data_IF_398085040305
#
_entry.id   IF_398085040305
#
_cell.length_a   1.000
_cell.length_b   1.000
_cell.length_c   1.000
_cell.angle_alpha   90.00
_cell.angle_beta   90.00
_cell.angle_gamma   90.00
#
_symmetry.space_group_name_H-M   'P 1'
#
loop_
_entity.id
_entity.type
_entity.pdbx_description
1 polymer ?
#
# COMPACT_ATOMS: atom_id res chain seq x y z
N UNK A 1 -43.37 -42.72 -26.00
CA UNK A 1 -43.57 -41.85 -25.08
C UNK A 1 -42.79 -41.96 -23.37
N UNK A 2 -43.19 -42.94 -22.65
CA UNK A 2 -41.58 -42.95 -21.25
C UNK A 2 -40.51 -42.82 -21.07
N UNK A 3 -39.79 -43.55 -22.44
CA UNK A 3 -38.10 -43.32 -22.58
C UNK A 3 -38.01 -42.03 -23.23
N UNK A 4 -38.88 -40.93 -23.91
CA UNK A 4 -38.67 -40.09 -24.06
C UNK A 4 -38.68 -39.05 -23.15
N UNK A 5 -39.64 -38.97 -22.07
CA UNK A 5 -39.79 -38.19 -20.83
C UNK A 5 -38.61 -38.59 -20.07
N UNK A 6 -38.01 -39.74 -19.72
CA UNK A 6 -36.73 -40.22 -18.87
C UNK A 6 -35.68 -39.30 -20.07
N UNK A 7 -35.57 -39.33 -21.07
CA UNK A 7 -33.98 -38.88 -21.56
C UNK A 7 -34.37 -37.33 -21.07
N UNK A 8 -35.76 -36.67 -21.46
CA UNK A 8 -35.62 -35.48 -21.32
C UNK A 8 -35.71 -34.72 -19.83
N UNK A 9 -35.69 -35.80 -19.16
CA UNK A 9 -35.82 -35.53 -17.58
C UNK A 9 -34.44 -35.55 -17.34
N UNK A 10 -33.44 -36.53 -17.89
CA UNK A 10 -31.94 -36.59 -17.87
C UNK A 10 -31.79 -35.41 -17.72
N UNK A 11 -31.65 -34.75 -18.97
CA UNK A 11 -31.18 -34.07 -20.40
C UNK A 11 -31.61 -32.50 -19.08
N UNK A 12 -32.62 -32.32 -18.48
CA UNK A 12 -33.03 -31.27 -17.59
C UNK A 12 -32.03 -31.59 -16.25
N UNK A 13 -31.89 -32.86 -15.63
CA UNK A 13 -31.37 -33.06 -14.81
C UNK A 13 -29.49 -32.53 -14.94
N UNK A 14 -29.28 -32.53 -16.06
CA UNK A 14 -27.73 -32.62 -16.43
C UNK A 14 -27.61 -31.20 -16.78
N UNK A 15 -28.91 -30.08 -16.93
CA UNK A 15 -28.70 -28.82 -17.24
C UNK A 15 -29.14 -28.20 -15.85
N UNK A 16 -29.94 -28.92 -14.81
CA UNK A 16 -29.83 -27.89 -13.56
C UNK A 16 -28.78 -28.39 -12.46
N UNK A 17 -27.51 -28.97 -12.84
CA UNK A 17 -25.69 -28.66 -12.73
C UNK A 17 -25.72 -27.06 -13.05
N UNK A 18 -26.95 -26.05 -11.97
CA UNK A 18 -26.49 -24.19 -11.91
C UNK A 18 -25.07 -24.90 -11.56
N UNK A 19 -24.29 -24.53 -11.61
CA UNK A 19 -22.70 -23.99 -11.11
C UNK A 19 -23.00 -23.50 -10.18
N UNK A 20 -23.22 -23.57 -8.73
CA UNK A 20 -22.67 -22.85 -7.73
C UNK A 20 -22.31 -21.93 -8.17
N UNK A 21 -22.81 -20.52 -7.80
CA UNK A 21 -21.69 -19.62 -8.63
C UNK A 21 -20.88 -19.45 -7.43
N UNK A 22 -19.62 -19.72 -7.71
CA UNK A 22 -18.26 -19.82 -6.82
C UNK A 22 -17.58 -18.21 -6.58
N UNK A 23 -18.06 -18.56 -5.29
CA UNK A 23 -17.38 -17.11 -4.73
C UNK A 23 -16.40 -17.19 -4.33
N UNK A 24 -15.64 -15.70 -4.58
CA UNK A 24 -14.26 -15.63 -4.28
C UNK A 24 -14.54 -14.94 -2.73
N UNK A 25 -13.73 -15.05 -1.89
CA UNK A 25 -13.81 -14.40 -0.41
C UNK A 25 -12.50 -13.34 -0.65
N UNK A 26 -12.79 -12.09 -0.17
CA UNK A 26 -11.58 -11.53 -0.22
C UNK A 26 -11.38 -10.34 0.98
N UNK A 27 -10.30 -11.40 1.78
CA UNK A 27 -9.65 -10.07 2.65
C UNK A 27 -9.22 -9.00 2.29
N UNK A 28 -9.64 -7.48 3.07
CA UNK A 28 -9.08 -6.55 2.93
C UNK A 28 -8.13 -6.05 4.50
N UNK A 29 -7.04 -5.90 4.18
CA UNK A 29 -6.34 -5.16 5.53
C UNK A 29 -7.55 -3.84 6.30
N UNK A 30 -7.77 -2.96 5.50
CA UNK A 30 -8.48 -2.09 5.11
C UNK A 30 -9.72 -1.22 4.15
N UNK A 31 -10.32 -0.77 4.12
CA UNK A 31 -11.36 -0.14 3.05
C UNK A 31 -10.90 1.49 3.41
N UNK A 32 -10.66 1.88 4.30
CA UNK A 32 -10.61 3.13 4.01
C UNK A 32 -9.20 3.75 3.54
N UNK A 33 -8.37 2.90 3.14
CA UNK A 33 -6.87 3.35 1.93
C UNK A 33 -7.57 3.60 0.62
N UNK A 34 -6.96 4.69 0.41
CA UNK A 34 -7.50 5.36 -1.16
C UNK A 34 -7.04 4.53 -1.98
N UNK A 35 -5.73 4.14 -2.28
CA UNK A 35 -5.28 3.09 -2.97
C UNK A 35 -6.30 1.81 -3.84
N UNK A 36 -6.13 1.06 -2.33
CA UNK A 36 -6.58 -0.18 -2.25
C UNK A 36 -8.45 0.02 -1.83
N UNK A 37 -9.26 1.61 -1.74
CA UNK A 37 -10.58 1.26 -2.65
C UNK A 37 -10.71 1.72 -4.08
N UNK A 38 -9.52 2.37 -4.79
CA UNK A 38 -9.30 1.77 -6.46
C UNK A 38 -8.89 0.46 -7.08
N UNK A 39 -8.10 -0.10 -6.12
CA UNK A 39 -7.99 -1.92 -6.51
C UNK A 39 -9.17 -2.46 -6.50
N UNK A 40 -10.33 -2.36 -5.11
CA UNK A 40 -11.13 -3.08 -4.84
C UNK A 40 -12.29 -2.72 -6.33
N UNK A 41 -12.87 -1.57 -6.71
CA UNK A 41 -13.65 -1.40 -7.36
C UNK A 41 -12.95 -1.86 -8.83
N UNK A 42 -11.63 -2.03 -9.33
CA UNK A 42 -11.54 -2.45 -10.36
C UNK A 42 -11.73 -3.85 -10.19
N UNK A 43 -11.45 -4.46 -9.27
CA UNK A 43 -11.53 -6.23 -8.81
C UNK A 43 -13.00 -6.39 -8.52
N UNK A 44 -13.66 -5.93 -8.44
CA UNK A 44 -15.48 -5.96 -8.28
C UNK A 44 -16.08 -6.02 -9.73
N UNK A 45 -15.22 -4.88 -10.80
CA UNK A 45 -15.72 -4.87 -12.20
C UNK A 45 -15.25 -5.33 -12.89
N UNK A 46 -13.71 -6.32 -12.69
CA UNK A 46 -13.45 -7.51 -13.43
C UNK A 46 -14.49 -8.54 -13.23
N UNK A 47 -14.50 -8.54 -12.12
CA UNK A 47 -15.38 -10.59 -11.66
C UNK A 47 -16.66 -10.30 -12.25
N UNK A 48 -17.58 -9.17 -11.79
CA UNK A 48 -18.70 -8.70 -12.76
C UNK A 48 -18.66 -9.51 -13.90
N UNK A 49 -17.62 -8.72 -15.14
CA UNK A 49 -17.65 -9.11 -16.50
C UNK A 49 -17.64 -10.38 -16.45
N UNK A 50 -16.76 -11.12 -15.27
CA UNK A 50 -16.74 -12.65 -15.43
C UNK A 50 -17.87 -13.61 -15.04
N UNK A 51 -18.97 -12.95 -14.30
CA UNK A 51 -20.19 -13.37 -13.87
C UNK A 51 -19.96 -14.19 -12.45
N UNK A 52 -18.71 -13.33 -11.66
CA UNK A 52 -18.20 -14.32 -10.37
C UNK A 52 -18.33 -13.27 -9.85
N UNK A 53 -18.86 -13.83 -8.59
CA UNK A 53 -19.23 -13.71 -6.78
C UNK A 53 -18.07 -13.29 -5.96
N UNK A 54 -18.07 -11.74 -5.15
CA UNK A 54 -17.02 -11.29 -4.30
C UNK A 54 -17.48 -11.10 -3.00
N UNK A 55 -17.40 -12.09 -2.20
CA UNK A 55 -17.51 -11.81 -0.65
C UNK A 55 -16.69 -11.30 0.09
N UNK A 56 -16.36 -9.79 0.15
CA UNK A 56 -15.42 -8.95 0.82
C UNK A 56 -15.44 -8.31 1.90
N UNK A 57 -14.69 -8.41 2.80
CA UNK A 57 -14.58 -8.03 4.45
C UNK A 57 -13.37 -6.93 4.58
N UNK A 58 -13.93 -5.82 5.19
CA UNK A 58 -13.30 -5.02 5.52
C UNK A 58 -12.36 -5.59 7.06
N UNK A 59 -11.39 -5.88 7.32
CA UNK A 59 -10.23 -6.05 8.22
C UNK A 59 -10.72 -4.59 9.67
N UNK A 60 -10.45 -3.48 8.89
CA UNK A 60 -10.50 -2.32 9.62
C UNK A 60 -9.05 -2.09 10.32
N UNK A 61 -7.80 -3.04 10.02
CA UNK A 61 -6.25 -2.95 10.38
C UNK A 61 -6.61 -3.55 11.68
N UNK A 62 -7.38 -4.94 11.85
CA UNK A 62 -7.75 -5.46 12.97
C UNK A 62 -7.35 -7.21 12.18
N UNK A 63 -6.29 -7.89 12.92
CA UNK A 63 -5.81 -9.05 12.35
C UNK A 63 -6.88 -10.27 12.78
N UNK A 64 -7.53 -10.23 13.92
CA UNK A 64 -8.47 -11.51 14.76
C UNK A 64 -9.71 -10.85 13.40
N UNK A 65 -10.05 -9.55 13.36
CA UNK A 65 -11.30 -9.42 12.46
C UNK A 65 -10.77 -10.71 11.28
N UNK A 66 -9.99 -10.07 10.44
CA UNK A 66 -9.50 -10.79 8.93
C UNK A 66 -9.15 -12.52 9.60
N UNK A 67 -8.73 -13.08 10.31
CA UNK A 67 -8.31 -14.37 10.87
C UNK A 67 -10.30 -15.11 10.87
N UNK A 68 -11.03 -14.26 11.43
CA UNK A 68 -12.72 -14.64 11.33
C UNK A 68 -13.30 -14.82 10.60
N UNK A 69 -12.55 -13.80 9.70
CA UNK A 69 -13.66 -14.10 8.43
C UNK A 69 -12.53 -14.92 7.51
N UNK A 70 -11.86 -15.10 7.17
CA UNK A 70 -10.69 -16.66 6.99
C UNK A 70 -11.49 -17.54 7.16
N UNK A 71 -11.05 -18.23 8.52
CA UNK A 71 -12.05 -19.05 8.89
C UNK A 71 -13.74 -18.99 8.76
N UNK A 72 -14.72 -18.61 8.68
CA UNK A 72 -15.83 -18.09 8.36
C UNK A 72 -16.02 -18.84 7.16
N UNK A 73 -15.18 -18.24 5.86
CA UNK A 73 -15.34 -18.60 4.98
C UNK A 73 -15.17 -19.98 4.51
N UNK A 74 -13.74 -20.51 4.87
CA UNK A 74 -13.59 -21.44 4.80
C UNK A 74 -14.40 -22.86 5.41
N UNK A 75 -15.47 -22.65 6.27
CA UNK A 75 -16.42 -23.26 6.85
C UNK A 75 -17.59 -22.91 5.90
N UNK A 76 -17.85 -22.19 4.78
CA UNK A 76 -18.75 -22.14 3.25
C UNK A 76 -18.43 -22.78 2.46
N UNK A 77 -19.82 -23.83 2.21
CA UNK A 77 -19.33 -24.94 0.75
C UNK A 77 -19.55 -24.11 -0.40
N UNK A 78 -19.76 -23.04 -0.48
CA UNK A 78 -19.61 -22.06 -2.10
C UNK A 78 -18.07 -21.22 -2.14
N UNK A 79 -17.29 -21.66 -1.06
CA UNK A 79 -15.82 -21.07 -0.98
C UNK A 79 -14.82 -21.28 -2.16
N UNK A 80 -14.73 -20.85 -3.44
CA UNK A 80 -13.58 -21.78 -4.23
C UNK A 80 -12.45 -20.76 -4.28
N UNK A 81 -12.36 -19.77 -3.49
CA UNK A 81 -10.78 -19.33 -3.81
C UNK A 81 -10.74 -18.35 -1.99
N UNK A 82 -9.74 -17.79 -2.26
CA UNK A 82 -9.46 -16.97 -1.29
C UNK A 82 -8.31 -16.02 -1.73
N UNK A 83 -8.51 -14.42 -1.39
CA UNK A 83 -7.75 -13.49 -1.66
C UNK A 83 -7.87 -12.72 -0.71
N UNK A 84 -6.03 -12.54 -0.18
CA UNK A 84 -6.09 -11.79 1.04
C UNK A 84 -4.95 -10.60 0.67
N UNK A 85 -5.40 -9.20 1.39
CA UNK A 85 -4.61 -8.39 1.70
C UNK A 85 -4.19 -8.58 3.28
N UNK A 86 -2.52 -8.57 3.75
CA UNK A 86 -2.92 -9.00 5.12
C UNK A 86 -2.60 -7.96 5.99
N UNK A 87 -3.61 -7.67 6.96
CA UNK A 87 -3.53 -7.33 8.35
C UNK A 87 -2.15 -6.85 8.84
N UNK A 88 -1.60 -7.71 9.45
CA UNK A 88 0.19 -7.77 9.86
C UNK A 88 0.78 -8.23 8.92
N UNK A 89 1.02 -7.20 8.45
CA UNK A 89 2.18 -7.14 6.89
C UNK A 89 3.50 -7.04 7.42
N UNK A 90 4.38 -8.02 7.07
CA UNK A 90 5.79 -8.66 7.07
C UNK A 90 5.61 -10.03 8.87
N UNK A 91 4.90 -10.30 9.05
CA UNK A 91 4.59 -11.09 10.20
C UNK A 91 4.58 -12.47 9.27
N UNK A 92 5.81 -13.01 8.88
CA UNK A 92 5.54 -14.68 8.50
C UNK A 92 4.95 -15.60 9.24
N UNK A 93 4.98 -15.49 10.91
CA UNK A 93 4.45 -16.11 11.52
C UNK A 93 2.81 -16.33 11.27
N UNK A 94 2.10 -15.05 11.16
CA UNK A 94 0.52 -14.99 11.17
C UNK A 94 0.12 -15.45 9.54
N UNK A 95 1.43 -15.06 8.04
CA UNK A 95 0.84 -15.34 7.05
C UNK A 95 0.87 -16.81 6.99
N UNK A 96 2.11 -17.60 7.95
CA UNK A 96 2.06 -18.93 7.41
C UNK A 96 0.95 -19.96 8.68
N UNK A 97 0.31 -19.33 9.34
CA UNK A 97 -0.89 -19.75 9.78
C UNK A 97 -2.15 -19.62 9.02
N UNK A 98 -2.65 -18.48 8.71
CA UNK A 98 -3.35 -18.68 7.54
C UNK A 98 -2.95 -19.35 6.46
N UNK A 99 -2.15 -19.45 5.76
CA UNK A 99 -1.66 -20.27 4.90
C UNK A 99 -2.12 -21.85 4.94
N UNK A 100 -1.81 -22.21 5.92
CA UNK A 100 -1.83 -23.44 6.91
C UNK A 100 -3.35 -23.62 6.84
N UNK A 101 -4.20 -23.07 7.38
CA UNK A 101 -5.63 -23.65 7.40
C UNK A 101 -6.14 -23.12 6.04
N UNK A 102 -5.56 -22.32 4.70
CA UNK A 102 -6.19 -22.33 3.80
C UNK A 102 -6.05 -23.61 3.30
N UNK A 103 -4.91 -23.72 3.13
CA UNK A 103 -4.35 -24.89 2.47
C UNK A 103 -5.18 -26.73 2.92
N UNK A 104 -5.20 -26.25 4.53
CA UNK A 104 -5.57 -27.46 4.73
C UNK A 104 -7.56 -27.90 4.12
N UNK A 105 -8.16 -26.74 4.22
CA UNK A 105 -9.47 -26.74 3.42
C UNK A 105 -9.06 -27.29 1.53
N UNK A 106 -8.34 -27.31 1.19
CA UNK A 106 -7.75 -27.82 -0.50
C UNK A 106 -8.35 -25.99 -1.37
N UNK A 107 -8.21 -25.09 -0.76
CA UNK A 107 -8.61 -23.75 -1.48
C UNK A 107 -7.56 -23.20 -2.02
N UNK A 108 -7.34 -22.63 -2.89
CA UNK A 108 -6.61 -21.87 -3.66
C UNK A 108 -6.70 -20.28 -3.32
N UNK A 109 -5.40 -20.00 -2.94
CA UNK A 109 -5.38 -18.70 -2.37
C UNK A 109 -4.47 -17.69 -3.33
N UNK A 110 -5.11 -16.44 -3.25
CA UNK A 110 -4.12 -15.26 -4.04
C UNK A 110 -4.14 -13.83 -2.85
N UNK A 111 -2.51 -13.99 -2.73
CA UNK A 111 -1.93 -12.79 -1.45
C UNK A 111 -1.55 -11.62 -3.09
N UNK A 112 -1.85 -10.03 -2.02
CA UNK A 112 -1.70 -9.07 -2.63
C UNK A 112 -1.65 -7.92 -1.99
N UNK A 113 -0.60 -7.03 -2.42
CA UNK A 113 0.11 -5.83 -1.87
C UNK A 113 0.96 -5.40 -1.01
N UNK A 114 0.36 -6.48 0.32
CA UNK A 114 0.97 -6.45 1.67
C UNK A 114 1.70 -7.75 1.58
N UNK A 115 3.30 -7.48 2.21
CA UNK A 115 4.03 -8.51 2.12
C UNK A 115 3.77 -9.48 2.97
N UNK A 116 3.52 -10.46 2.78
CA UNK A 116 4.00 -11.42 3.96
C UNK A 116 5.10 -11.87 4.93
N UNK A 117 6.28 -11.18 4.65
CA UNK A 117 7.51 -11.10 5.38
C UNK A 117 8.36 -10.76 5.03
N UNK A 118 9.08 -9.91 6.22
CA UNK A 118 10.26 -9.08 5.68
C UNK A 118 11.39 -9.72 5.11
N UNK A 119 11.74 -10.37 4.85
CA UNK A 119 12.62 -11.49 4.54
C UNK A 119 12.22 -12.24 2.91
N UNK A 120 12.44 -11.57 2.01
CA UNK A 120 12.66 -12.01 0.73
C UNK A 120 12.52 -13.63 0.52
N UNK A 121 13.51 -14.39 1.13
CA UNK A 121 13.75 -15.85 0.75
C UNK A 121 12.47 -16.35 1.90
N UNK A 122 12.13 -16.08 2.87
CA UNK A 122 11.04 -16.48 3.70
C UNK A 122 9.59 -16.91 2.92
N UNK A 123 9.35 -15.12 2.50
CA UNK A 123 7.82 -15.03 1.46
C UNK A 123 8.10 -15.87 0.74
N UNK A 124 9.19 -16.09 -0.12
CA UNK A 124 9.14 -17.05 -1.14
C UNK A 124 8.97 -18.56 -0.96
N UNK A 125 9.79 -18.66 0.33
CA UNK A 125 9.45 -20.22 1.19
C UNK A 125 8.19 -20.42 1.10
N UNK A 126 7.35 -19.83 1.72
CA UNK A 126 5.85 -19.95 1.87
C UNK A 126 4.88 -20.20 0.51
N UNK A 127 5.59 -19.51 -0.70
CA UNK A 127 4.43 -19.66 -1.44
C UNK A 127 5.42 -21.11 -2.50
N UNK A 128 5.77 -21.45 -2.48
CA UNK A 128 7.22 -22.64 -2.91
C UNK A 128 6.55 -23.39 -1.92
N UNK A 129 6.09 -24.20 -0.93
CA UNK A 129 5.75 -25.08 0.06
C UNK A 129 4.40 -25.24 -0.33
N UNK A 130 3.26 -24.26 -1.02
CA UNK A 130 1.97 -23.94 -1.38
C UNK A 130 1.51 -23.63 -2.49
N UNK A 131 1.74 -24.42 -3.55
CA UNK A 131 1.93 -24.66 -4.29
C UNK A 131 0.08 -24.02 -5.38
N UNK A 132 -0.82 -24.33 -4.28
CA UNK A 132 -2.06 -23.62 -4.50
C UNK A 132 -2.39 -22.15 -4.45
N UNK A 133 -1.15 -21.43 -3.90
CA UNK A 133 -0.99 -20.24 -3.59
C UNK A 133 0.18 -19.39 -4.77
N UNK A 134 -0.37 -18.02 -4.97
CA UNK A 134 0.43 -17.09 -5.35
C UNK A 134 0.11 -15.74 -4.59
N UNK A 135 1.21 -14.74 -5.04
CA UNK A 135 1.58 -13.82 -4.87
C UNK A 135 1.26 -12.28 -5.75
N UNK A 136 0.48 -11.53 -5.52
CA UNK A 136 0.89 -10.24 -6.44
C UNK A 136 1.14 -8.74 -5.91
N UNK A 137 2.01 -8.27 -6.28
CA UNK A 137 2.59 -6.98 -5.71
C UNK A 137 3.53 -6.40 -6.46
N UNK A 138 4.34 -5.30 -5.85
CA UNK A 138 4.61 -4.40 -6.59
C UNK A 138 6.11 -4.51 -6.08
N UNK A 139 7.01 -4.62 -6.73
CA UNK A 139 8.71 -4.68 -5.74
C UNK A 139 8.61 -3.06 -5.22
N UNK A 140 8.49 -2.97 -3.93
CA UNK A 140 8.73 -1.76 -3.14
C UNK A 140 10.06 -1.35 -3.30
N UNK A 141 11.20 -1.95 -3.58
CA UNK A 141 12.20 -1.08 -3.79
C UNK A 141 12.27 -0.39 -5.39
N UNK A 142 11.48 -0.85 -6.48
CA UNK A 142 11.44 0.12 -7.60
C UNK A 142 10.63 0.99 -7.05
N UNK A 143 10.17 0.85 -6.68
CA UNK A 143 8.77 2.36 -5.82
C UNK A 143 9.45 3.29 -5.20
N UNK A 144 10.21 3.01 -4.33
CA UNK A 144 11.04 4.08 -3.69
C UNK A 144 12.36 4.14 -4.81
N UNK A 145 12.79 3.60 -5.14
CA UNK A 145 13.62 4.31 -6.36
C UNK A 145 13.72 5.24 -7.61
N UNK A 146 12.19 4.61 -7.92
CA UNK A 146 11.06 5.90 -8.93
C UNK A 146 11.32 7.25 -8.03
N UNK A 147 10.40 6.63 -7.20
CA UNK A 147 10.23 8.15 -6.44
C UNK A 147 11.40 9.28 -6.34
N UNK A 148 12.40 8.44 -5.47
CA UNK A 148 13.31 8.99 -5.52
C UNK A 148 14.27 10.16 -7.04
N UNK A 149 14.15 9.20 -8.01
CA UNK A 149 14.73 9.88 -9.15
C UNK A 149 14.10 10.85 -9.69
N UNK A 150 12.22 10.28 -9.45
CA UNK A 150 11.50 12.13 -10.11
C UNK A 150 12.05 13.12 -8.99
N UNK A 151 12.09 12.99 -7.63
CA UNK A 151 12.54 14.12 -6.97
C UNK A 151 13.86 14.86 -7.39
N UNK A 152 14.52 13.56 -7.16
CA UNK A 152 16.16 14.54 -7.93
C UNK A 152 16.40 15.09 -9.33
N UNK A 153 15.60 14.49 -10.70
CA UNK A 153 15.17 15.16 -11.61
C UNK A 153 14.84 16.59 -11.88
N UNK A 154 13.37 16.80 -10.97
CA UNK A 154 12.54 18.06 -10.44
C UNK A 154 13.38 18.98 -9.53
N UNK A 155 14.74 18.13 -8.64
CA UNK A 155 15.18 19.22 -7.85
C UNK A 155 16.59 19.64 -8.30
N UNK A 156 16.65 18.92 -9.46
CA UNK A 156 18.35 19.59 -10.43
C UNK A 156 17.78 20.66 -11.36
N UNK A 157 16.68 20.45 -11.90
CA UNK A 157 15.66 21.45 -12.66
C UNK A 157 15.58 22.62 -11.78
N UNK A 158 15.28 22.28 -10.89
CA UNK A 158 14.04 23.57 -10.13
C UNK A 158 15.17 24.07 -8.76
N UNK A 159 16.47 23.72 -8.20
CA UNK A 159 16.70 23.37 -7.20
C UNK A 159 17.18 25.26 -6.49
N UNK A 160 17.21 26.06 -7.44
CA UNK A 160 17.13 27.29 -6.69
C UNK A 160 15.65 27.93 -6.80
N UNK A 161 14.87 27.80 -6.90
CA UNK A 161 13.52 27.99 -6.66
C UNK A 161 12.86 26.86 -5.80
N UNK A 162 12.78 26.02 -5.17
CA UNK A 162 12.95 25.40 -4.42
C UNK A 162 13.87 25.43 -3.11
N UNK A 163 15.05 25.95 -2.77
CA UNK A 163 15.73 26.72 -1.77
C UNK A 163 15.24 28.16 -1.18
N UNK A 164 14.08 28.29 -0.84
CA UNK A 164 12.92 29.04 -0.29
C UNK A 164 14.10 30.13 0.42
N UNK A 165 14.60 29.74 1.50
CA UNK A 165 15.23 30.42 2.46
C UNK A 165 16.95 31.04 1.86
N UNK A 166 17.50 30.53 0.54
CA UNK A 166 18.77 31.14 0.25
C UNK A 166 20.00 30.69 0.67
N UNK A 167 19.87 29.26 1.68
CA UNK A 167 21.21 29.11 2.08
C UNK A 167 21.93 27.87 1.36
N UNK A 168 21.54 27.70 -0.10
CA UNK A 168 22.27 26.86 -0.59
C UNK A 168 21.77 25.30 -0.63
N UNK A 169 20.90 24.71 0.58
CA UNK A 169 20.12 23.63 0.76
C UNK A 169 18.75 23.35 0.41
N UNK A 170 18.27 22.13 0.35
CA UNK A 170 16.91 21.84 0.39
C UNK A 170 16.60 20.99 1.64
N UNK A 171 15.90 21.73 2.54
CA UNK A 171 15.43 20.83 3.72
C UNK A 171 14.08 19.76 3.46
N UNK A 172 14.16 18.88 4.01
CA UNK A 172 13.07 18.09 3.66
C UNK A 172 12.26 17.21 4.76
N UNK A 173 11.25 16.92 4.51
CA UNK A 173 10.00 16.46 5.94
C UNK A 173 10.00 14.67 5.08
N UNK A 174 9.86 13.54 6.06
CA UNK A 174 9.67 12.35 5.38
C UNK A 174 8.40 11.91 6.44
N UNK A 175 7.31 11.30 5.54
CA UNK A 175 6.27 10.48 6.52
C UNK A 175 6.56 9.20 5.99
N UNK A 176 6.13 8.84 7.08
CA UNK A 176 7.11 6.97 6.90
C UNK A 176 5.54 6.35 7.75
N UNK A 177 4.76 5.70 6.92
CA UNK A 177 3.71 4.94 7.29
C UNK A 177 3.55 3.73 8.32
N UNK A 178 4.46 3.10 7.96
CA UNK A 178 4.88 1.67 9.25
C UNK A 178 6.24 1.72 9.43
N UNK A 179 6.58 1.14 10.59
CA UNK A 179 8.01 1.09 11.00
C UNK A 179 8.47 -0.20 10.61
N UNK A 180 7.72 -0.94 10.66
CA UNK A 180 8.11 -2.65 9.93
C UNK A 180 7.69 -3.14 8.77
N UNK A 181 7.08 -2.34 8.20
CA UNK A 181 6.61 -2.72 6.98
C UNK A 181 7.63 -2.21 5.33
N UNK A 182 7.99 -3.39 4.99
CA UNK A 182 9.14 -3.22 3.58
C UNK A 182 9.05 -2.01 3.03
N UNK A 183 7.51 -1.71 2.46
CA UNK A 183 7.41 -0.75 1.42
C UNK A 183 8.04 0.57 2.40
N UNK A 184 6.91 0.72 3.42
CA UNK A 184 7.43 1.84 4.17
C UNK A 184 9.34 2.20 4.45
N UNK A 185 9.53 0.60 4.45
CA UNK A 185 10.96 1.04 4.75
C UNK A 185 12.35 1.30 3.78
N UNK A 186 11.91 0.66 2.44
CA UNK A 186 12.30 1.00 1.45
C UNK A 186 11.83 2.37 0.54
N UNK A 187 10.77 2.97 0.93
CA UNK A 187 9.99 3.99 -0.27
C UNK A 187 10.89 5.10 0.86
N UNK A 188 10.65 5.06 1.71
CA UNK A 188 11.84 6.01 3.01
C UNK A 188 13.57 6.19 2.78
N UNK A 189 13.65 4.90 2.54
CA UNK A 189 15.58 5.11 2.34
C UNK A 189 15.83 5.78 1.72
N UNK A 190 15.14 4.29 0.02
CA UNK A 190 15.54 4.88 -1.18
C UNK A 190 15.22 6.11 -1.94
N UNK A 191 13.95 6.88 -1.53
CA UNK A 191 13.88 8.45 -2.12
C UNK A 191 14.39 8.97 -2.09
N UNK A 192 14.86 9.23 -0.87
CA UNK A 192 16.20 9.96 -0.31
C UNK A 192 17.47 9.46 -1.08
N UNK A 193 17.99 8.60 -1.13
CA UNK A 193 18.98 7.87 -1.85
C UNK A 193 19.06 8.26 -2.90
N UNK A 194 17.88 8.02 -4.25
CA UNK A 194 18.04 8.04 -5.42
C UNK A 194 18.00 9.97 -5.92
N UNK A 195 17.49 10.74 -4.99
CA UNK A 195 17.37 12.14 -4.97
C UNK A 195 18.64 12.41 -4.81
N UNK A 196 19.33 12.28 -3.34
CA UNK A 196 20.88 12.59 -3.48
C UNK A 196 22.07 12.03 -4.16
N UNK A 197 21.61 10.63 -5.19
CA UNK A 197 22.30 10.70 -6.16
C UNK A 197 22.15 11.53 -7.46
N UNK A 198 20.92 11.95 -7.69
CA UNK A 198 20.60 12.70 -9.21
C UNK A 198 21.27 14.55 -8.35
N UNK A 199 21.43 14.73 -7.41
CA UNK A 199 22.16 16.08 -7.15
C UNK A 199 23.05 16.48 -7.13
N UNK A 200 24.04 14.95 -6.39
CA UNK A 200 25.23 14.94 -6.33
C UNK A 200 25.90 14.70 -7.50
N UNK A 201 25.34 13.83 -8.54
CA UNK A 201 25.80 13.88 -9.89
C UNK A 201 25.41 15.40 -11.01
N UNK A 202 24.38 16.20 -10.33
CA UNK A 202 24.49 17.25 -10.88
C UNK A 202 25.51 18.60 -10.02
N UNK A 203 26.52 18.07 -8.87
CA UNK A 203 27.40 18.98 -8.04
C UNK A 203 26.20 20.13 -7.60
N UNK A 204 25.10 19.60 -6.89
CA UNK A 204 24.37 19.95 -6.14
C UNK A 204 24.54 19.49 -4.48
N UNK A 205 24.28 19.98 -3.48
CA UNK A 205 23.75 19.86 -2.16
C UNK A 205 22.80 18.59 -2.05
N UNK A 206 23.10 17.64 -1.22
CA UNK A 206 22.14 16.40 -0.69
C UNK A 206 20.83 17.02 -0.04
N UNK A 207 20.00 17.03 0.24
CA UNK A 207 18.55 16.89 0.87
C UNK A 207 18.94 17.15 2.42
N UNK A 208 18.84 17.61 3.30
CA UNK A 208 18.96 17.49 4.32
C UNK A 208 17.39 17.31 5.36
N UNK A 209 17.72 16.63 6.29
CA UNK A 209 16.36 16.27 7.31
C UNK A 209 15.77 18.04 8.02
N UNK A 210 15.16 18.54 8.22
CA UNK A 210 14.25 19.44 8.53
C UNK A 210 15.47 20.04 10.34
N UNK A 211 15.11 18.69 10.75
CA UNK A 211 15.09 18.61 12.29
C UNK A 211 16.49 17.72 12.41
N UNK A 212 17.81 18.32 12.32
CA UNK A 212 18.97 17.54 12.28
C UNK A 212 19.30 16.87 13.83
N UNK A 213 18.17 16.94 15.15
CA UNK A 213 18.21 16.53 16.27
C UNK A 213 17.47 14.74 16.25
N UNK A 214 16.49 15.05 14.53
CA UNK A 214 15.97 13.61 14.58
C UNK A 214 17.04 12.55 13.90
N UNK A 215 17.56 11.74 14.74
CA UNK A 215 18.21 10.68 14.24
C UNK A 215 17.44 9.92 12.74
N UNK A 216 16.13 9.27 12.99
CA UNK A 216 16.00 8.54 12.04
C UNK A 216 15.58 9.02 10.57
N UNK A 217 15.49 10.59 11.14
CA UNK A 217 15.28 11.36 9.43
C UNK A 217 13.96 11.19 9.01
N UNK A 218 13.19 10.99 9.62
CA UNK A 218 11.76 10.29 9.25
C UNK A 218 10.44 10.81 10.51
N UNK A 219 9.26 11.17 10.31
CA UNK A 219 8.33 10.72 11.00
C UNK A 219 7.11 9.85 10.62
N UNK A 220 7.15 8.73 11.69
CA UNK A 220 6.86 7.45 11.24
C UNK A 220 5.13 7.24 12.08
N UNK A 221 3.82 7.03 11.65
CA UNK A 221 2.69 6.69 12.02
C UNK A 221 3.01 5.57 12.82
N UNK A 222 2.62 5.95 14.50
CA UNK A 222 2.68 5.14 15.28
C UNK A 222 1.76 3.83 15.47
N UNK A 223 0.63 4.00 14.82
CA UNK A 223 -0.53 3.20 14.67
C UNK A 223 -0.22 2.09 12.92
N UNK A 224 0.71 2.43 12.45
CA UNK A 224 1.03 1.67 11.17
C UNK A 224 -0.13 1.61 9.74
N UNK A 225 -1.31 2.83 10.40
CA UNK A 225 -2.07 3.16 9.50
C UNK A 225 -2.29 4.08 8.18
N UNK A 226 -0.97 4.38 7.76
CA UNK A 226 -0.40 5.65 7.08
C UNK A 226 -1.54 6.42 6.74
N UNK A 227 -2.00 7.13 7.37
CA UNK A 227 -3.07 8.45 7.83
C UNK A 227 -2.73 9.31 7.34
N UNK A 228 -3.53 10.33 6.45
CA UNK A 228 -3.48 11.67 6.07
C UNK A 228 -3.85 12.37 7.33
N UNK A 229 -4.62 12.39 8.60
CA UNK A 229 -4.74 12.92 10.03
C UNK A 229 -3.44 12.78 10.87
N UNK A 230 -2.75 11.53 10.83
CA UNK A 230 -1.09 11.93 11.52
C UNK A 230 -0.61 12.45 10.20
N UNK A 231 0.23 12.85 9.68
CA UNK A 231 0.40 13.60 8.65
C UNK A 231 0.06 15.03 8.66
N UNK A 232 -1.02 15.55 8.77
CA UNK A 232 -1.42 16.36 8.96
C UNK A 232 -1.39 17.38 9.95
N UNK A 233 -1.54 16.69 10.95
CA UNK A 233 -1.16 16.84 12.35
C UNK A 233 0.24 17.23 11.94
N UNK A 234 1.37 16.06 12.17
CA UNK A 234 2.73 16.76 12.55
C UNK A 234 3.17 17.63 11.71
N UNK A 235 2.22 17.89 9.84
CA UNK A 235 2.92 18.87 9.39
C UNK A 235 2.49 20.05 10.13
N UNK A 236 1.28 20.74 10.64
CA UNK A 236 0.87 21.45 11.42
C UNK A 236 1.94 22.05 12.58
N UNK A 237 1.93 21.13 13.19
CA UNK A 237 3.23 21.35 14.30
C UNK A 237 4.54 21.53 13.85
N UNK A 238 5.43 20.73 12.55
CA UNK A 238 6.47 21.41 11.93
C UNK A 238 6.09 22.62 11.63
N UNK A 239 5.39 23.42 10.92
CA UNK A 239 5.03 24.38 9.97
C UNK A 239 4.84 25.44 11.46
N UNK A 240 4.26 25.46 12.73
CA UNK A 240 4.09 25.99 13.65
C UNK A 240 5.89 26.96 14.19
N UNK A 241 7.11 26.11 13.72
CA UNK A 241 8.52 26.08 14.35
C UNK A 241 9.46 26.31 13.20
N UNK A 242 8.86 25.99 11.72
CA UNK A 242 9.84 25.79 10.19
C UNK A 242 8.81 26.42 9.18
N UNK A 243 9.04 27.27 9.14
CA UNK A 243 7.99 28.46 8.19
C UNK A 243 9.35 29.41 7.74
N UNK A 244 8.61 30.26 6.53
CA UNK A 244 8.97 31.03 5.94
C UNK A 244 9.54 32.62 6.80
N UNK A 245 8.66 32.46 7.80
CA UNK A 245 8.79 33.83 8.90
C UNK A 245 9.83 33.80 9.85
N UNK A 246 10.32 32.57 9.88
CA UNK A 246 11.42 32.01 10.97
C UNK A 246 12.72 31.99 9.90
N UNK A 247 12.17 31.86 8.79
CA UNK A 247 13.58 31.28 7.60
C UNK A 247 14.40 30.30 8.07
N UNK A 248 13.62 29.35 7.92
CA UNK A 248 13.83 27.83 8.25
C UNK A 248 12.90 26.80 7.91
N UNK A 249 12.11 27.18 6.57
CA UNK A 249 10.70 26.69 6.34
C UNK A 249 11.38 25.15 5.63
N UNK A 250 10.44 24.07 5.47
CA UNK A 250 10.90 22.84 5.51
C UNK A 250 10.30 23.25 3.91
N UNK A 251 11.13 22.65 2.79
CA UNK A 251 11.21 23.17 1.47
C UNK A 251 10.24 21.89 0.32
N UNK A 252 10.67 20.67 0.78
CA UNK A 252 10.58 19.33 -0.14
C UNK A 252 9.33 18.25 1.39
N UNK A 253 8.66 18.00 1.04
CA UNK A 253 7.21 16.58 1.47
C UNK A 253 7.95 15.57 0.87
N UNK A 254 8.34 14.73 1.78
CA UNK A 254 8.10 13.41 0.70
C UNK A 254 7.68 12.03 2.03
N UNK A 255 6.19 11.88 1.34
CA UNK A 255 5.72 10.65 1.61
C UNK A 255 5.20 9.21 1.41
N UNK A 256 4.93 8.09 2.26
CA UNK A 256 5.21 6.83 1.98
C UNK A 256 3.84 6.54 0.46
N UNK A 257 2.64 7.60 1.24
CA UNK A 257 1.29 6.98 0.67
C UNK A 257 0.76 8.01 -0.30
N UNK A 258 0.07 8.01 -0.83
CA UNK A 258 -1.01 9.22 -1.44
C UNK A 258 -1.99 9.79 -0.32
N UNK A 259 -2.42 8.95 0.84
CA UNK A 259 -2.93 9.39 1.80
C UNK A 259 -2.24 10.73 2.77
N UNK A 260 -0.92 10.29 3.49
CA UNK A 260 -0.42 10.96 3.88
C UNK A 260 0.06 12.28 3.38
N UNK A 261 0.27 12.15 1.53
CA UNK A 261 0.44 13.06 1.24
C UNK A 261 -0.01 14.08 1.01
N UNK A 262 -2.12 13.61 1.15
CA UNK A 262 -2.94 14.43 0.96
C UNK A 262 -2.97 15.09 2.45
N UNK A 263 -2.95 14.59 3.37
CA UNK A 263 -2.68 14.97 4.76
C UNK A 263 -1.78 16.34 4.84
N UNK A 264 -0.69 16.18 4.55
CA UNK A 264 0.37 17.06 4.84
C UNK A 264 0.09 18.46 3.38
N UNK A 265 -0.91 18.17 2.28
CA UNK A 265 -0.72 19.55 1.54
C UNK A 265 -1.95 19.94 2.10
N UNK A 266 -3.43 19.51 2.64
CA UNK A 266 -4.10 19.87 3.46
C UNK A 266 -3.45 20.87 5.01
N UNK A 267 -2.75 20.85 5.38
CA UNK A 267 -1.92 21.37 6.30
C UNK A 267 -0.96 22.73 5.74
N UNK A 268 -0.48 22.71 4.92
CA UNK A 268 0.35 23.27 3.70
C UNK A 268 -1.09 24.28 3.58
N UNK A 269 -1.62 24.31 3.19
CA UNK A 269 -3.07 24.93 2.26
C UNK A 269 -3.71 25.98 3.49
N UNK A 270 -4.01 25.29 4.69
CA UNK A 270 -4.33 25.92 5.56
C UNK A 270 -3.83 26.48 6.08
N UNK A 271 -1.94 26.28 6.13
CA UNK A 271 -1.71 27.69 6.53
C UNK A 271 -0.83 28.96 5.71
N UNK A 272 -1.64 28.60 4.42
CA UNK A 272 -1.35 29.78 3.42
C UNK A 272 -0.45 29.49 2.34
N UNK A 273 0.11 28.35 2.19
CA UNK A 273 1.42 27.72 1.11
C UNK A 273 0.61 27.17 0.03
N UNK A 274 0.11 27.82 -1.18
CA UNK A 274 -0.69 26.92 -1.96
C UNK A 274 -0.08 27.09 -3.32
N UNK A 275 1.15 27.85 -3.01
CA UNK A 275 1.87 28.17 -4.54
C UNK A 275 3.27 27.55 -4.22
N UNK A 276 4.27 26.64 -3.72
CA UNK A 276 5.46 26.50 -4.27
C UNK A 276 6.03 24.82 -3.19
N UNK A 277 5.59 23.98 -2.85
CA UNK A 277 5.69 23.28 -2.04
C UNK A 277 5.67 21.98 -3.24
N UNK A 278 6.73 21.06 -3.82
CA UNK A 278 6.80 19.63 -4.25
C UNK A 278 7.03 19.27 -3.07
N UNK A 279 5.80 17.96 -3.33
CA UNK A 279 5.09 17.20 -2.96
C UNK A 279 5.18 15.57 -3.69
N UNK A 280 5.72 14.37 -3.00
CA UNK A 280 5.62 13.43 -4.15
C UNK A 280 5.24 12.12 -2.86
N UNK A 281 4.46 11.50 -3.54
CA UNK A 281 3.61 10.50 -2.96
C UNK A 281 3.94 9.48 -4.46
N UNK A 282 4.41 7.76 -4.17
CA UNK A 282 4.57 6.85 -5.23
C UNK A 282 3.40 6.14 -5.40
N UNK A 283 2.11 6.80 -5.74
CA UNK A 283 1.22 6.62 -6.59
C UNK A 283 1.22 5.96 -8.10
N UNK A 284 0.49 4.45 -7.48
CA UNK A 284 0.36 3.52 -8.89
C UNK A 284 -0.12 4.13 -10.16
N UNK A 285 -1.07 5.41 -9.86
CA UNK A 285 -1.56 5.83 -10.90
C UNK A 285 -0.59 6.47 -12.09
N UNK A 286 0.25 6.94 -11.29
CA UNK A 286 1.55 7.63 -11.83
C UNK A 286 2.83 6.68 -12.86
N UNK A 287 2.54 5.64 -12.84
CA UNK A 287 2.95 4.55 -13.64
C UNK A 287 2.30 3.59 -14.38
#
# INVERSE_FOLDING_TARGET
MKKLVALLLSVMMCFACVSALADTYVSWYTYGDVYLSSVRSEMEADFAKLNLTINGSDANGNQQVQSDFISTALMNNDCEAIVVNLVESGAISTAQTIMNQIQAAGIPTVWFNRPVSTSNEEAANLFLNNPASAFVGTNFEDAGRMQGELIGQYLVEHYNDIDLNGDGKISYIMFKGDEANQEAIARTALAVEYANKALVAAGKPEIEFYDASNANKYLVDPNGSWSNVFSSEQMQTVLSMYNEGNGNMVELVICNNDDMAYGAVMALQNAGYNHCLLYTSPSPRDL
#
